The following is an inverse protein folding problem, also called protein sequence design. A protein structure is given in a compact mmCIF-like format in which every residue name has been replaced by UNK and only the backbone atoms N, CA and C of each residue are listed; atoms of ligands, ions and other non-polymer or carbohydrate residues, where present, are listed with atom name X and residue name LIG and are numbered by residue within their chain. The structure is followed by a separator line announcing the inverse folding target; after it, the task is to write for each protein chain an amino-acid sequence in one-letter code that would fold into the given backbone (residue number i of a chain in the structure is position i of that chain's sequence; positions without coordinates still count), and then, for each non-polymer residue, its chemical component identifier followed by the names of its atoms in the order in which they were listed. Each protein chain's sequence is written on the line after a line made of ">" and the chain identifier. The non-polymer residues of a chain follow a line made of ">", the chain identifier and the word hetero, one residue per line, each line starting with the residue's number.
data_IF_374991865517
#
_entry.id   IF_374991865517
#
_cell.length_a   1.000
_cell.length_b   1.000
_cell.length_c   1.000
_cell.angle_alpha   90.00
_cell.angle_beta   90.00
_cell.angle_gamma   90.00
#
_symmetry.space_group_name_H-M   'P 1'
#
loop_
_entity.id
_entity.type
_entity.pdbx_description
1 polymer ?
#
# COMPACT_ATOMS: atom_id res chain seq x y z
N UNK A 1 17.48 14.64 -9.72
CA UNK A 1 17.79 13.69 -9.16
C UNK A 1 18.42 12.76 -9.73
N UNK A 2 19.51 12.36 -8.93
CA UNK A 2 21.36 11.74 -9.17
C UNK A 2 20.49 10.12 -9.74
N UNK A 3 20.56 9.33 -10.50
CA UNK A 3 20.68 7.41 -10.97
C UNK A 3 20.23 6.69 -9.57
N UNK A 4 21.25 6.86 -8.53
CA UNK A 4 20.47 6.40 -7.35
C UNK A 4 19.36 6.88 -6.09
N UNK A 5 19.37 7.88 -6.69
CA UNK A 5 17.77 8.25 -6.37
C UNK A 5 16.59 7.93 -6.62
N UNK A 6 16.83 7.80 -8.33
CA UNK A 6 15.68 7.53 -9.07
C UNK A 6 15.34 5.81 -8.36
N UNK A 7 16.21 5.24 -9.43
CA UNK A 7 16.58 3.38 -8.21
C UNK A 7 15.71 3.40 -7.13
N UNK A 8 16.03 4.07 -5.79
CA UNK A 8 15.62 4.04 -4.83
C UNK A 8 14.00 4.12 -4.88
N UNK A 9 13.44 5.73 -5.58
CA UNK A 9 12.15 5.68 -5.67
C UNK A 9 11.06 4.61 -6.50
N UNK A 10 11.51 4.65 -7.39
CA UNK A 10 11.14 2.89 -8.10
C UNK A 10 11.21 1.51 -7.34
N UNK A 11 11.77 1.62 -6.17
CA UNK A 11 11.48 0.69 -5.47
C UNK A 11 10.51 0.99 -4.09
N UNK A 12 10.60 2.01 -3.93
CA UNK A 12 9.41 2.18 -2.84
C UNK A 12 7.90 2.46 -3.47
N UNK A 13 8.39 3.09 -4.86
CA UNK A 13 6.93 2.68 -5.61
C UNK A 13 6.20 1.69 -5.53
N UNK A 14 7.37 0.45 -5.96
CA UNK A 14 6.87 -1.09 -6.54
C UNK A 14 6.82 -1.22 -5.10
N UNK A 15 6.98 -1.28 -3.62
CA UNK A 15 7.02 -1.65 -2.22
C UNK A 15 5.37 -1.21 -2.05
N UNK A 16 4.98 0.26 -2.36
CA UNK A 16 4.59 0.46 -1.99
C UNK A 16 2.66 0.19 -2.92
N UNK A 17 2.86 -0.10 -4.39
CA UNK A 17 1.69 -1.06 -4.67
C UNK A 17 1.99 -2.12 -4.28
N UNK A 18 2.65 -3.06 -3.80
CA UNK A 18 2.67 -4.19 -3.49
C UNK A 18 1.74 -4.39 -1.98
N UNK A 19 2.33 -3.08 -1.19
CA UNK A 19 1.47 -3.10 0.45
C UNK A 19 0.16 -2.81 -0.10
N UNK A 20 -0.12 -1.68 -1.12
CA UNK A 20 -1.67 -1.43 -1.50
C UNK A 20 -2.65 -2.68 -2.08
N UNK A 21 -2.35 -3.52 -2.98
CA UNK A 21 -2.65 -4.86 -3.23
C UNK A 21 -2.81 -5.46 -1.78
N UNK A 22 -1.99 -6.04 -0.67
CA UNK A 22 -1.66 -6.99 0.32
C UNK A 22 -2.93 -6.45 1.08
N UNK A 23 -2.99 -5.12 1.11
CA UNK A 23 -4.06 -4.34 2.08
C UNK A 23 -5.57 -4.72 1.63
N UNK A 24 -5.83 -4.67 0.27
CA UNK A 24 -6.97 -4.88 -0.02
C UNK A 24 -7.07 -6.83 -0.23
N UNK A 25 -6.25 -7.31 -0.11
CA UNK A 25 -6.58 -8.68 0.17
C UNK A 25 -7.05 -9.31 1.57
N UNK A 26 -6.14 -8.49 2.98
CA UNK A 26 -6.14 -8.30 4.21
C UNK A 26 -7.45 -7.62 4.56
N UNK A 27 -8.14 -6.68 3.96
CA UNK A 27 -9.29 -6.54 4.32
C UNK A 27 -10.92 -7.34 3.64
N UNK A 28 -10.22 -7.74 2.22
CA UNK A 28 -11.07 -9.08 1.97
C UNK A 28 -10.99 -10.11 3.00
N UNK A 29 -10.25 -10.55 3.45
CA UNK A 29 -9.91 -11.72 4.36
C UNK A 29 -10.73 -11.14 5.83
N UNK A 30 -10.62 -10.18 6.36
CA UNK A 30 -11.43 -9.03 7.97
C UNK A 30 -13.10 -9.41 7.46
N UNK A 31 -13.06 -9.04 6.11
CA UNK A 31 -14.60 -9.11 6.03
C UNK A 31 -15.14 -10.78 5.95
N UNK A 32 -14.43 -11.85 5.71
CA UNK A 32 -14.39 -13.00 5.63
C UNK A 32 -14.69 -13.50 7.04
N UNK A 33 -13.88 -13.26 7.96
CA UNK A 33 -13.42 -13.68 9.14
C UNK A 33 -14.57 -13.01 9.75
N UNK A 34 -15.44 -11.67 9.88
CA UNK A 34 -16.65 -10.93 10.26
C UNK A 34 -17.20 -11.79 10.09
N UNK A 35 -18.00 -12.26 9.05
CA UNK A 35 -18.91 -13.10 8.70
C UNK A 35 -18.54 -14.65 9.14
N UNK A 36 -17.66 -15.19 9.88
CA UNK A 36 -17.40 -16.46 10.32
C UNK A 36 -17.71 -16.46 11.84
N UNK A 37 -17.51 -14.99 12.48
CA UNK A 37 -17.68 -14.41 14.00
C UNK A 37 -16.68 -14.62 14.17
N UNK A 38 -15.20 -14.49 13.81
CA UNK A 38 -13.76 -14.86 14.02
C UNK A 38 -13.56 -13.22 14.40
N UNK A 39 -13.73 -12.51 15.46
CA UNK A 39 -13.98 -10.96 16.06
C UNK A 39 -12.54 -10.45 16.23
N UNK A 40 -11.55 -11.42 16.52
CA UNK A 40 -10.12 -11.30 17.04
C UNK A 40 -9.63 -10.95 15.57
N UNK A 41 -9.48 -12.38 14.84
CA UNK A 41 -8.90 -12.29 13.50
C UNK A 41 -9.17 -11.52 12.89
N UNK A 42 -10.27 -11.30 12.47
CA UNK A 42 -10.74 -9.82 12.06
C UNK A 42 -9.84 -9.01 12.14
N UNK A 43 -10.42 -8.23 13.64
CA UNK A 43 -9.34 -7.05 13.64
C UNK A 43 -8.16 -7.43 13.97
N UNK A 44 -7.10 -7.92 13.59
CA UNK A 44 -6.01 -8.22 13.31
C UNK A 44 -5.74 -8.25 11.64
N UNK A 45 -6.71 -8.77 11.24
CA UNK A 45 -6.71 -8.43 9.43
C UNK A 45 -6.69 -7.22 9.02
N UNK A 46 -7.94 -6.42 10.03
CA UNK A 46 -8.23 -4.63 9.96
C UNK A 46 -6.75 -4.12 10.02
N UNK A 47 -5.99 -4.27 11.43
CA UNK A 47 -5.13 -3.81 11.30
C UNK A 47 -3.69 -3.58 10.85
N UNK A 48 -3.53 -4.75 10.03
CA UNK A 48 -2.84 -4.98 9.12
C UNK A 48 -3.65 -4.61 7.94
N UNK A 49 -4.35 -4.34 7.42
CA UNK A 49 -4.60 -3.69 5.93
C UNK A 49 -4.75 -2.24 6.50
N UNK A 50 -4.69 -1.65 7.23
CA UNK A 50 -4.88 -0.60 7.71
C UNK A 50 -3.34 0.27 7.67
N UNK A 51 -2.62 -0.63 8.25
CA UNK A 51 -0.99 -0.39 8.22
C UNK A 51 -0.14 -0.39 6.83
N UNK A 52 -0.60 -0.88 5.83
CA UNK A 52 -0.45 -1.48 4.62
C UNK A 52 -1.01 -0.25 3.74
N UNK A 53 -2.12 -0.13 3.85
CA UNK A 53 -2.26 1.13 2.90
C UNK A 53 -1.75 2.67 3.55
N UNK A 54 -1.95 2.77 4.55
CA UNK A 54 -1.32 3.92 5.14
C UNK A 54 0.64 3.86 4.87
N UNK A 55 1.21 2.83 4.89
CA UNK A 55 2.58 2.43 4.25
C UNK A 55 2.26 3.47 2.98
N UNK A 56 2.08 2.78 2.11
CA UNK A 56 1.49 3.26 0.67
C UNK A 56 1.01 4.55 0.07
N UNK A 57 0.34 4.98 1.10
CA UNK A 57 -0.39 6.86 0.79
C UNK A 57 1.26 7.23 1.16
N UNK A 58 1.62 7.10 2.26
CA UNK A 58 3.03 7.62 2.85
C UNK A 58 3.61 7.79 1.60
N UNK A 59 4.10 7.07 1.01
CA UNK A 59 4.98 7.07 -0.04
C UNK A 59 4.66 7.40 -1.13
N UNK A 60 3.50 6.89 -1.66
CA UNK A 60 2.65 7.74 -3.08
C UNK A 60 2.91 9.20 -2.68
N UNK A 61 2.97 9.77 -1.55
CA UNK A 61 3.01 11.32 -0.95
C UNK A 61 4.25 11.63 -1.04
N UNK A 62 5.17 11.04 -0.73
CA UNK A 62 6.64 11.36 -0.66
C UNK A 62 6.74 12.03 -2.15
N UNK A 63 6.46 10.26 -2.99
CA UNK A 63 6.92 10.34 -4.09
C UNK A 63 6.46 11.60 -4.69
N UNK A 64 5.52 12.08 -4.86
CA UNK A 64 4.66 13.48 -5.32
C UNK A 64 5.75 14.30 -5.06
N UNK A 65 5.61 14.89 -3.30
CA UNK A 65 6.69 15.44 -3.34
C UNK A 65 7.85 15.71 -3.52
N UNK A 66 8.87 14.70 -4.14
CA UNK A 66 9.94 14.64 -4.13
C UNK A 66 9.82 14.96 -6.05
N UNK A 67 8.51 14.74 -7.05
CA UNK A 67 8.31 15.05 -8.27
C UNK A 67 9.19 14.15 -9.02
N UNK A 68 9.02 12.78 -8.55
CA UNK A 68 9.34 11.61 -9.21
C UNK A 68 8.23 11.45 -9.91
N UNK A 69 8.41 10.94 -11.59
CA UNK A 69 7.92 10.30 -12.13
C UNK A 69 8.17 9.00 -13.13
N UNK A 70 6.97 8.53 -12.79
CA UNK A 70 7.17 6.67 -13.61
C UNK A 70 5.68 6.64 -13.92
N UNK A 71 5.43 5.87 -14.82
CA UNK A 71 4.39 5.42 -15.65
C UNK A 71 3.55 4.77 -14.51
N UNK A 72 4.18 4.08 -13.65
CA UNK A 72 3.70 3.16 -12.59
C UNK A 72 3.03 3.83 -11.08
N UNK A 73 3.21 5.44 -11.32
CA UNK A 73 2.89 5.94 -10.01
C UNK A 73 1.22 5.83 -10.32
N UNK A 74 0.16 6.15 -11.45
CA UNK A 74 -0.59 6.10 -11.90
C UNK A 74 -1.44 4.70 -11.34
N UNK A 75 -0.75 3.20 -11.53
CA UNK A 75 -1.30 2.31 -11.03
C UNK A 75 -1.31 2.54 -9.56
N UNK A 76 -0.02 3.15 -8.88
CA UNK A 76 -0.03 3.08 -7.27
C UNK A 76 -1.18 4.13 -6.91
N UNK A 77 -1.42 5.12 -7.59
CA UNK A 77 -2.44 6.50 -7.51
C UNK A 77 -4.04 5.52 -7.71
N UNK A 78 -4.48 4.61 -8.57
CA UNK A 78 -5.79 4.15 -8.67
C UNK A 78 -5.51 3.05 -7.94
N UNK A 79 -4.39 2.33 -6.84
CA UNK A 79 -5.02 1.24 -5.72
C UNK A 79 -5.05 1.87 -4.65
N UNK A 80 -5.19 3.45 -4.32
CA UNK A 80 -5.23 3.81 -3.29
C UNK A 80 -6.81 4.65 -3.39
#
# INVERSE_FOLDING_TARGET
>A
MTKIEYSKCVKLMEEAIWKANNSNEDYRAYERLKKEGKSVDAECKLRVADQEIGYAEGINQALATLGFKHDRMKELSELL
#
